data_IF_674194512760
#
_entry.id   IF_674194512760
#
_cell.length_a   1.000
_cell.length_b   1.000
_cell.length_c   1.000
_cell.angle_alpha   90.00
_cell.angle_beta   90.00
_cell.angle_gamma   90.00
#
_symmetry.space_group_name_H-M   'P 1'
#
loop_
_entity.id
_entity.type
_entity.pdbx_description
1 polymer ?
#
# COMPACT_ATOMS: atom_id res chain seq x y z
N UNK A 1 -22.17 6.52 19.96
CA UNK A 1 -21.04 6.53 18.64
C UNK A 1 -20.90 5.18 18.47
N UNK A 2 -20.63 4.17 17.14
CA UNK A 2 -20.88 2.91 17.09
C UNK A 2 -19.11 2.79 17.05
N UNK A 3 -18.32 1.86 17.70
CA UNK A 3 -17.28 1.68 17.68
C UNK A 3 -17.53 1.01 16.24
N UNK A 4 -16.56 1.59 15.25
CA UNK A 4 -16.25 1.22 13.43
C UNK A 4 -15.35 -0.32 13.84
N UNK A 5 -15.87 -1.36 13.79
CA UNK A 5 -14.82 -2.29 13.23
C UNK A 5 -13.40 -2.50 12.40
N UNK A 6 -12.21 -2.40 12.99
CA UNK A 6 -11.10 -2.50 12.57
C UNK A 6 -11.03 -3.69 11.43
N UNK A 7 -10.48 -3.81 10.16
CA UNK A 7 -10.10 -4.42 9.27
C UNK A 7 -9.06 -5.62 10.11
N UNK A 8 -9.07 -7.14 9.64
CA UNK A 8 -7.80 -7.37 10.04
C UNK A 8 -7.02 -8.46 8.98
N UNK A 9 -6.22 -7.73 9.22
CA UNK A 9 -4.52 -8.43 8.59
C UNK A 9 -4.61 -9.94 8.51
N UNK A 10 -5.25 -10.72 7.14
CA UNK A 10 -5.01 -12.15 7.22
C UNK A 10 -3.63 -12.32 6.54
N UNK A 11 -3.08 -13.92 7.29
CA UNK A 11 -1.71 -14.05 6.53
C UNK A 11 -2.00 -15.45 6.11
N UNK A 12 -2.44 -15.49 4.22
CA UNK A 12 -3.24 -16.32 3.22
C UNK A 12 -1.91 -17.56 3.36
N UNK A 13 -0.63 -17.31 3.28
CA UNK A 13 0.45 -18.46 3.65
C UNK A 13 1.67 -17.83 2.80
N UNK A 14 2.68 -18.73 2.13
CA UNK A 14 3.19 -18.33 0.92
C UNK A 14 3.30 -18.46 -0.39
N UNK A 15 4.26 -17.93 -0.93
CA UNK A 15 3.67 -17.54 -2.27
C UNK A 15 4.94 -18.70 -2.82
N UNK A 16 4.44 -19.69 -3.71
CA UNK A 16 5.41 -21.05 -4.00
C UNK A 16 6.67 -20.64 -4.75
N UNK A 17 6.48 -19.53 -5.20
CA UNK A 17 7.31 -19.39 -6.21
C UNK A 17 8.80 -18.47 -5.56
N UNK A 18 8.46 -17.66 -4.63
CA UNK A 18 9.44 -16.40 -4.12
C UNK A 18 9.82 -17.21 -2.52
N UNK A 19 8.93 -17.74 -2.02
CA UNK A 19 8.34 -17.84 -0.61
C UNK A 19 8.37 -17.02 0.24
N UNK A 20 8.05 -15.43 -0.07
CA UNK A 20 7.26 -14.75 0.85
C UNK A 20 5.94 -14.95 1.30
N UNK A 21 6.10 -14.23 2.39
CA UNK A 21 4.45 -14.75 3.31
C UNK A 21 3.57 -13.62 2.40
N UNK A 22 2.67 -13.99 2.18
CA UNK A 22 1.18 -13.40 1.78
C UNK A 22 0.21 -12.91 2.63
N UNK A 23 0.12 -11.74 2.71
CA UNK A 23 -0.88 -11.17 3.75
C UNK A 23 -1.97 -10.52 2.96
N UNK A 24 -3.46 -10.46 3.07
CA UNK A 24 -4.74 -9.78 2.53
C UNK A 24 -5.33 -9.10 3.39
N UNK A 25 -5.72 -7.85 3.36
CA UNK A 25 -6.50 -6.77 4.23
C UNK A 25 -7.56 -6.24 3.06
N UNK A 26 -8.70 -6.60 3.51
CA UNK A 26 -10.23 -5.65 3.04
C UNK A 26 -10.80 -4.83 3.86
N UNK A 27 -10.63 -3.68 3.34
CA UNK A 27 -11.26 -2.28 4.09
C UNK A 27 -12.39 -1.71 3.15
N UNK A 28 -13.49 -1.37 3.65
CA UNK A 28 -14.60 -0.71 2.95
C UNK A 28 -13.90 0.99 2.96
N UNK A 29 -13.46 1.36 4.02
CA UNK A 29 -13.01 2.92 4.72
C UNK A 29 -11.73 2.59 5.34
N UNK A 30 -10.83 4.05 4.91
CA UNK A 30 -9.05 3.72 5.39
C UNK A 30 -9.29 4.42 7.02
N UNK A 31 -10.27 4.19 7.55
CA UNK A 31 -10.77 4.48 9.10
C UNK A 31 -10.67 2.86 9.84
N UNK A 32 -10.92 1.85 8.75
CA UNK A 32 -10.68 0.48 9.07
C UNK A 32 -9.37 -0.17 8.89
N UNK A 33 -8.55 0.36 8.18
CA UNK A 33 -7.27 -0.07 7.89
C UNK A 33 -6.35 0.27 9.22
N UNK A 34 -5.45 -1.20 10.01
CA UNK A 34 -5.12 -1.18 11.31
C UNK A 34 -4.02 -0.03 11.33
N UNK A 35 -3.78 0.84 12.30
CA UNK A 35 -2.69 1.46 12.55
C UNK A 35 -1.65 0.67 13.10
N UNK A 36 -1.24 -0.43 13.64
CA UNK A 36 -0.18 -1.74 13.63
C UNK A 36 -0.41 -2.26 12.68
N UNK A 37 0.60 -2.99 11.94
CA UNK A 37 0.71 -3.91 11.09
C UNK A 37 2.00 -4.86 11.28
N UNK A 38 1.75 -5.96 11.60
CA UNK A 38 2.83 -7.18 12.37
C UNK A 38 2.88 -7.64 10.66
N UNK A 39 3.94 -7.53 10.00
CA UNK A 39 4.77 -8.24 9.28
C UNK A 39 5.68 -9.19 9.51
N UNK A 40 6.28 -10.52 8.90
CA UNK A 40 7.50 -11.51 9.23
C UNK A 40 8.55 -10.95 8.72
N UNK A 41 8.21 -10.04 7.98
CA UNK A 41 9.79 -8.88 7.18
C UNK A 41 9.71 -8.07 7.70
N UNK A 42 10.94 -7.00 7.46
CA UNK A 42 10.83 -5.26 7.76
C UNK A 42 10.81 -5.14 6.37
N UNK A 43 10.49 -5.68 5.40
CA UNK A 43 10.16 -4.81 4.24
C UNK A 43 8.92 -5.74 3.27
N UNK A 44 8.40 -5.05 2.94
CA UNK A 44 7.47 -5.28 1.62
C UNK A 44 6.84 -5.01 0.54
N UNK A 45 6.66 -5.88 -0.16
CA UNK A 45 5.92 -5.33 -1.49
C UNK A 45 4.41 -5.12 -1.08
N UNK A 46 3.48 -3.88 -1.52
CA UNK A 46 1.90 -3.91 -1.49
C UNK A 46 1.58 -3.41 -3.15
N UNK A 47 0.49 -4.38 -3.12
CA UNK A 47 -0.60 -3.54 -3.97
C UNK A 47 -1.96 -3.19 -3.28
N UNK A 48 -2.08 -1.94 -3.98
CA UNK A 48 -3.29 -1.21 -3.44
C UNK A 48 -4.43 -1.44 -4.33
N UNK A 49 -5.30 -1.69 -4.36
CA UNK A 49 -5.96 -2.18 -5.11
C UNK A 49 -7.74 -1.63 -4.58
N UNK A 50 -7.78 -0.32 -5.45
CA UNK A 50 -8.78 0.98 -4.69
C UNK A 50 -9.29 1.90 -5.61
N UNK A 51 -10.68 2.16 -5.95
CA UNK A 51 -11.25 3.25 -6.59
C UNK A 51 -11.06 4.59 -5.62
N UNK A 52 -10.21 5.46 -6.06
CA UNK A 52 -9.54 6.26 -5.60
C UNK A 52 -9.88 7.41 -6.32
N UNK A 53 -10.96 7.91 -6.95
CA UNK A 53 -11.32 8.81 -7.83
C UNK A 53 -12.04 9.99 -7.35
N UNK A 54 -12.23 9.88 -5.76
CA UNK A 54 -13.18 10.73 -4.39
C UNK A 54 -12.02 11.13 -3.94
N UNK A 55 -11.33 10.21 -3.78
CA UNK A 55 -10.02 10.45 -2.53
C UNK A 55 -8.92 11.53 -2.75
N UNK A 56 -8.95 12.34 -1.73
CA UNK A 56 -8.40 13.40 -1.45
C UNK A 56 -6.67 13.37 -1.06
N UNK A 57 -5.72 13.92 -2.07
CA UNK A 57 -4.48 13.46 -1.37
C UNK A 57 -3.78 13.57 0.10
N UNK A 58 -4.30 14.24 0.50
CA UNK A 58 -4.24 14.14 2.09
C UNK A 58 -4.51 12.41 2.35
N UNK A 59 -6.14 12.03 1.99
CA UNK A 59 -6.87 11.09 2.13
C UNK A 59 -5.41 9.78 1.57
N UNK A 60 -5.12 10.03 0.72
CA UNK A 60 -4.37 8.76 -0.17
C UNK A 60 -2.70 8.86 1.03
N UNK A 61 -2.07 10.23 1.40
CA UNK A 61 -0.81 10.04 2.19
C UNK A 61 -1.00 9.67 3.50
N UNK A 62 -2.24 9.21 4.20
CA UNK A 62 -2.97 9.38 5.38
C UNK A 62 -2.59 7.55 4.83
N UNK A 63 -3.22 6.72 3.74
CA UNK A 63 -3.06 5.44 4.01
C UNK A 63 -1.46 4.90 3.78
N UNK A 64 -0.54 5.60 3.18
CA UNK A 64 0.89 5.16 2.58
C UNK A 64 1.41 5.55 3.17
N UNK A 65 1.72 6.63 3.98
CA UNK A 65 2.94 6.95 4.89
C UNK A 65 3.29 6.25 6.20
N UNK A 66 1.75 4.91 6.68
CA UNK A 66 2.71 3.93 7.82
C UNK A 66 2.73 2.66 6.63
N UNK A 67 2.23 2.65 5.47
CA UNK A 67 2.71 1.24 4.71
C UNK A 67 4.85 1.62 4.57
N UNK A 68 4.87 2.67 4.10
CA UNK A 68 6.30 3.19 3.77
C UNK A 68 7.24 3.18 5.09
N UNK A 69 6.62 3.31 6.24
CA UNK A 69 6.98 3.40 7.91
C UNK A 69 7.19 1.83 8.33
N UNK A 70 6.52 1.03 7.99
CA UNK A 70 6.41 -0.47 8.09
C UNK A 70 7.23 -1.05 6.91
N UNK A 71 7.87 -0.59 6.25
CA UNK A 71 8.73 -0.77 5.36
C UNK A 71 8.07 -1.27 3.63
N UNK A 72 7.40 -1.11 3.19
CA UNK A 72 6.93 -0.91 1.77
C UNK A 72 7.96 -0.52 1.06
N UNK A 73 8.03 -0.91 0.34
CA UNK A 73 9.44 -0.65 -0.58
C UNK A 73 9.23 -0.95 -2.38
N UNK A 74 7.90 -1.39 -2.38
CA UNK A 74 7.59 -1.29 -3.74
C UNK A 74 5.77 -1.37 -4.13
N UNK A 75 5.59 -0.11 -4.30
CA UNK A 75 3.82 0.04 -4.48
C UNK A 75 3.25 -0.57 -6.07
N UNK A 76 2.40 -1.37 -6.02
CA UNK A 76 1.66 -1.64 -7.13
C UNK A 76 -0.07 -1.13 -6.72
N UNK A 77 -0.47 0.09 -7.71
CA UNK A 77 -1.88 0.69 -8.15
C UNK A 77 -2.54 0.49 -8.69
N UNK A 78 -3.84 0.08 -8.34
CA UNK A 78 -4.49 -0.54 -9.44
C UNK A 78 -6.16 0.03 -9.00
N UNK A 79 -7.28 0.29 -9.69
CA UNK A 79 -8.43 0.55 -9.59
C UNK A 79 -8.69 1.90 -10.66
N UNK A 80 -9.58 2.65 -10.24
CA UNK A 80 -10.18 4.21 -10.75
C UNK A 80 -8.73 4.88 -9.85
N UNK A 81 -8.69 6.05 -11.25
CA UNK A 81 -7.59 7.19 -10.95
C UNK A 81 -6.61 6.86 -9.69
N UNK A 82 -5.65 5.11 -9.84
CA UNK A 82 -4.90 4.78 -9.31
C UNK A 82 -3.37 5.80 -9.83
N UNK A 83 -3.48 5.95 -10.83
CA UNK A 83 -2.35 7.09 -10.93
C UNK A 83 -1.47 8.38 -10.40
N UNK A 84 -2.69 8.57 -9.34
CA UNK A 84 -3.53 9.62 -8.61
C UNK A 84 -2.60 9.26 -7.28
N UNK A 85 -2.64 7.87 -6.83
CA UNK A 85 -2.06 6.86 -5.72
C UNK A 85 -0.93 7.09 -5.93
N UNK A 86 -0.27 6.71 -7.29
CA UNK A 86 0.98 6.58 -7.59
C UNK A 86 1.60 7.55 -7.24
N UNK A 87 1.48 8.92 -7.66
CA UNK A 87 1.92 9.95 -8.22
C UNK A 87 2.06 10.77 -6.63
N UNK A 88 1.19 10.22 -5.38
CA UNK A 88 1.24 11.13 -4.21
C UNK A 88 2.38 10.15 -3.87
N UNK A 89 2.78 9.11 -3.82
CA UNK A 89 3.66 7.64 -3.22
C UNK A 89 5.12 8.71 -3.45
N UNK A 90 5.21 8.74 -4.93
CA UNK A 90 6.53 9.31 -5.45
C UNK A 90 6.70 10.96 -4.96
N UNK A 91 5.88 11.99 -4.75
CA UNK A 91 6.02 12.98 -4.28
C UNK A 91 6.11 12.85 -2.92
N UNK A 92 5.61 11.72 -2.46
CA UNK A 92 6.05 11.42 -0.74
C UNK A 92 7.85 11.04 -0.72
N UNK A 93 8.01 10.11 -1.74
CA UNK A 93 9.15 9.94 -1.50
C UNK A 93 10.65 11.02 -1.70
N UNK A 94 9.69 11.92 -3.16
CA UNK A 94 10.57 13.02 -3.17
C UNK A 94 11.05 14.00 -2.52
N UNK A 95 10.78 14.00 -0.72
CA UNK A 95 10.75 15.23 0.02
C UNK A 95 12.36 15.35 0.80
N UNK A 96 13.00 15.73 0.46
CA UNK A 96 14.48 15.74 1.00
C UNK A 96 14.78 15.15 2.55
N UNK A 97 13.47 15.66 3.48
CA UNK A 97 13.04 15.53 4.84
C UNK A 97 12.41 14.23 5.15
N UNK A 98 12.46 12.90 3.92
CA UNK A 98 11.75 12.12 5.16
C UNK A 98 11.59 11.55 6.47
N UNK A 99 11.26 12.60 7.30
CA UNK A 99 10.99 12.16 8.82
C UNK A 99 10.15 11.00 9.17
N UNK A 100 9.86 10.11 7.77
CA UNK A 100 8.40 9.30 7.62
C UNK A 100 9.31 7.89 8.42
N UNK A 101 11.21 8.26 8.50
CA UNK A 101 11.60 6.63 8.63
C UNK A 101 11.84 5.98 8.08
N UNK A 102 11.66 6.91 6.55
CA UNK A 102 12.73 5.73 5.64
C UNK A 102 13.80 5.38 5.75
N UNK A 103 14.53 4.44 5.32
CA UNK A 103 16.29 4.21 6.02
C UNK A 103 16.84 5.16 4.46
N UNK A 104 18.18 5.80 5.22
CA UNK A 104 19.15 6.73 4.05
C UNK A 104 18.92 5.68 3.02
N UNK A 105 19.11 6.00 1.69
CA UNK A 105 18.78 5.59 0.54
C UNK A 105 17.94 4.63 0.21
N UNK A 106 16.80 4.19 0.81
CA UNK A 106 15.84 3.67 0.34
C UNK A 106 15.15 4.38 -0.79
N UNK A 107 15.37 3.53 -2.02
CA UNK A 107 14.25 3.83 -3.23
C UNK A 107 13.11 3.08 -3.24
N UNK A 108 12.11 3.53 -3.47
CA UNK A 108 10.42 3.60 -3.08
C UNK A 108 10.21 3.25 -5.16
N UNK A 109 9.98 2.40 -5.13
CA UNK A 109 9.74 2.03 -6.88
C UNK A 109 7.80 2.03 -6.35
N UNK A 110 6.96 2.31 -7.63
CA UNK A 110 5.86 2.70 -7.54
C UNK A 110 5.53 2.02 -8.88
N UNK A 111 4.48 1.65 -9.07
CA UNK A 111 3.58 1.13 -10.98
C UNK A 111 2.25 1.44 -10.51
N UNK A 112 1.70 2.04 -11.74
CA UNK A 112 0.11 1.49 -11.55
C UNK A 112 -0.26 1.40 -12.95
N UNK A 113 -1.73 0.74 -12.80
CA UNK A 113 -2.39 -0.27 -13.86
C UNK A 113 -3.82 0.24 -13.97
N UNK A 114 -3.67 1.30 -14.34
CA UNK A 114 -5.46 1.87 -14.62
C UNK A 114 -5.95 1.40 -15.47
N UNK A 115 -5.18 0.17 -16.71
CA UNK A 115 -6.06 0.33 -17.95
C UNK A 115 -6.39 -1.55 -17.84
N UNK A 116 -6.05 -1.80 -16.86
CA UNK A 116 -5.77 -4.04 -16.77
C UNK A 116 -6.23 -4.55 -16.03
N UNK A 117 -7.14 -5.16 -16.23
CA UNK A 117 -7.76 -6.49 -15.17
C UNK A 117 -6.92 -6.06 -13.62
N UNK A 118 -7.53 -6.54 -12.35
CA UNK A 118 -6.95 -7.07 -11.15
C UNK A 118 -5.91 -8.29 -11.19
N UNK A 119 -6.53 -9.23 -12.38
CA UNK A 119 -6.25 -10.28 -12.31
C UNK A 119 -4.61 -10.49 -13.78
N UNK A 120 -4.50 -9.37 -14.33
CA UNK A 120 -3.69 -8.96 -15.22
C UNK A 120 -2.60 -8.20 -14.05
N UNK A 121 -2.97 -7.53 -13.39
CA UNK A 121 -2.14 -6.82 -12.74
C UNK A 121 -1.48 -7.86 -11.66
N UNK A 122 -2.14 -8.73 -10.97
CA UNK A 122 -1.57 -9.66 -9.96
C UNK A 122 -0.44 -10.54 -10.54
N UNK A 123 -0.08 -10.84 -11.83
CA UNK A 123 0.88 -11.10 -12.44
C UNK A 123 2.55 -10.30 -12.61
N UNK A 124 2.20 -8.82 -12.51
CA UNK A 124 3.16 -8.62 -11.98
C UNK A 124 3.47 -7.90 -10.69
N UNK A 125 2.70 -7.92 -9.76
CA UNK A 125 2.80 -8.35 -8.21
C UNK A 125 3.46 -9.56 -7.60
#
# INVERSE_FOLDING_TARGET
>A
VGLKSMAEIERLGKDPLTNRDLYFLNAMDLDEIPGRMNFSSPNFICLIAWDSDRSSVEEISSLVEPLIKYGASYFCAWGNDCERVHDTIDEIDSYPYNDIGSPEDSVIMTTWHSDESLEKTLYFF
#
